data_IF_873373032492
#
_entry.id   IF_873373032492
#
_cell.length_a   1.000
_cell.length_b   1.000
_cell.length_c   1.000
_cell.angle_alpha   90.00
_cell.angle_beta   90.00
_cell.angle_gamma   90.00
#
_symmetry.space_group_name_H-M   'P 1'
#
loop_
_entity.id
_entity.type
_entity.pdbx_description
1 polymer ?
#
# COMPACT_ATOMS: atom_id res chain seq x y z
N UNK A 1 -17.48 -11.56 17.30
CA UNK A 1 -16.61 -10.33 18.04
C UNK A 1 -16.98 -9.07 17.85
N UNK A 2 -18.23 -8.80 18.57
CA UNK A 2 -17.93 -7.08 18.57
C UNK A 2 -16.96 -6.41 18.95
N UNK A 3 -15.88 -6.56 19.55
CA UNK A 3 -15.57 -5.87 20.29
C UNK A 3 -14.45 -5.18 18.61
N UNK A 4 -13.97 -6.00 17.32
CA UNK A 4 -13.45 -5.42 16.47
C UNK A 4 -14.61 -4.64 15.56
N UNK A 5 -15.79 -4.68 15.88
CA UNK A 5 -17.05 -4.05 15.16
C UNK A 5 -17.36 -2.66 15.70
N UNK A 6 -17.00 -2.42 16.82
CA UNK A 6 -17.12 -1.17 18.05
C UNK A 6 -15.52 -0.31 17.27
N UNK A 7 -14.25 -0.89 17.44
CA UNK A 7 -13.49 -0.25 17.01
C UNK A 7 -12.97 -0.03 15.75
N UNK A 8 -13.77 -0.85 14.65
CA UNK A 8 -13.91 -0.08 13.29
C UNK A 8 -15.02 0.86 13.01
N UNK A 9 -15.92 0.98 14.07
CA UNK A 9 -16.58 2.29 13.61
C UNK A 9 -16.20 3.37 14.35
N UNK A 10 -15.41 3.16 15.36
CA UNK A 10 -14.79 4.54 15.97
C UNK A 10 -13.69 4.92 15.31
N UNK A 11 -13.29 4.08 14.63
CA UNK A 11 -12.07 4.51 13.28
C UNK A 11 -12.87 5.46 12.29
N UNK A 12 -14.41 4.75 11.60
CA UNK A 12 -14.71 5.68 10.53
C UNK A 12 -15.57 6.90 11.12
N UNK A 13 -15.55 7.18 12.10
CA UNK A 13 -16.64 8.40 12.88
C UNK A 13 -14.94 8.91 13.24
N UNK A 14 -13.98 8.75 13.38
CA UNK A 14 -12.62 9.46 13.75
C UNK A 14 -12.59 10.41 12.71
N UNK A 15 -12.24 12.05 13.22
CA UNK A 15 -11.62 13.43 13.18
C UNK A 15 -10.63 12.61 11.50
N UNK A 16 -10.04 11.86 12.09
CA UNK A 16 -8.77 11.42 10.94
C UNK A 16 -9.74 10.67 9.78
N UNK A 17 -10.04 9.41 9.64
CA UNK A 17 -10.93 9.41 8.71
C UNK A 17 -11.67 10.16 7.92
N UNK A 18 -12.31 11.00 8.46
CA UNK A 18 -13.12 12.26 7.64
C UNK A 18 -11.50 13.12 7.21
N UNK A 19 -10.60 13.75 7.41
CA UNK A 19 -9.55 13.70 6.73
C UNK A 19 -8.61 13.35 5.67
N UNK A 20 -8.93 12.32 5.70
CA UNK A 20 -8.94 10.92 4.97
C UNK A 20 -9.30 11.17 3.69
N UNK A 21 -10.69 10.54 4.00
CA UNK A 21 -11.75 10.74 3.08
C UNK A 21 -11.72 11.92 2.08
N UNK A 22 -11.46 13.10 3.15
CA UNK A 22 -11.94 14.14 2.25
C UNK A 22 -10.36 14.96 1.16
N UNK A 23 -8.97 14.17 1.75
CA UNK A 23 -8.11 14.64 0.59
C UNK A 23 -8.00 13.25 -0.27
N UNK A 24 -8.82 11.69 -0.30
CA UNK A 24 -9.29 11.07 -1.42
C UNK A 24 -10.36 11.47 -2.26
N UNK A 25 -11.33 11.96 -1.76
CA UNK A 25 -12.54 13.26 -2.96
C UNK A 25 -11.55 14.09 -3.08
N UNK A 26 -10.40 14.92 -3.14
CA UNK A 26 -9.80 15.60 -4.02
C UNK A 26 -10.17 16.98 -3.47
N UNK A 27 -11.16 17.49 -2.04
CA UNK A 27 -11.84 18.43 -0.99
C UNK A 27 -10.72 19.08 -0.75
N UNK A 28 -9.37 18.88 -0.38
CA UNK A 28 -8.36 19.43 -0.22
C UNK A 28 -6.79 19.02 -0.42
N UNK A 29 -6.53 19.76 -2.14
CA UNK A 29 -5.87 19.94 -2.63
C UNK A 29 -5.57 21.65 -3.08
N UNK A 30 -4.28 22.18 -1.94
CA UNK A 30 -4.08 23.67 -3.21
C UNK A 30 -3.04 23.57 -3.78
N UNK A 31 -2.28 22.31 -3.74
CA UNK A 31 -1.35 22.48 -5.41
C UNK A 31 -1.28 20.67 -5.63
N UNK A 32 -2.08 20.64 -6.58
CA UNK A 32 -1.83 19.38 -7.72
C UNK A 32 -1.33 20.11 -8.42
N UNK A 33 -0.49 18.67 -8.66
CA UNK A 33 0.58 18.14 -10.32
C UNK A 33 -0.67 17.92 -10.82
N UNK A 34 -0.52 18.53 -12.10
CA UNK A 34 -1.60 17.97 -13.17
C UNK A 34 -1.16 16.48 -13.69
N UNK A 35 -1.36 15.29 -14.26
CA UNK A 35 -1.78 13.86 -14.16
C UNK A 35 -0.87 13.51 -15.71
N UNK A 36 0.67 14.10 -15.75
CA UNK A 36 1.99 14.17 -16.19
C UNK A 36 3.30 13.96 -15.35
N UNK A 37 3.73 13.01 -16.11
CA UNK A 37 4.72 12.30 -15.75
C UNK A 37 5.27 13.53 -15.12
N UNK A 38 6.43 13.54 -13.82
CA UNK A 38 7.38 14.29 -13.15
C UNK A 38 8.65 14.71 -14.23
N UNK A 39 9.05 14.87 -15.36
CA UNK A 39 9.42 15.20 -16.21
C UNK A 39 10.66 15.75 -16.60
N UNK A 40 10.17 16.93 -15.54
CA UNK A 40 11.32 18.35 -15.90
C UNK A 40 11.73 18.77 -14.42
N UNK A 41 13.22 18.88 -14.47
CA UNK A 41 13.80 19.49 -13.18
C UNK A 41 13.10 20.41 -12.26
N UNK A 42 11.93 21.41 -12.84
CA UNK A 42 11.27 22.12 -12.13
C UNK A 42 10.72 21.53 -11.30
N UNK A 43 9.50 20.87 -12.14
CA UNK A 43 8.60 19.78 -10.74
C UNK A 43 9.31 19.01 -9.79
N UNK A 44 10.58 18.39 -10.21
CA UNK A 44 11.07 18.20 -8.98
C UNK A 44 11.77 19.18 -7.74
N UNK A 45 12.45 20.07 -8.65
CA UNK A 45 12.58 21.51 -7.28
C UNK A 45 11.24 21.91 -6.70
N UNK A 46 10.11 22.02 -7.02
CA UNK A 46 8.72 22.14 -6.49
C UNK A 46 8.04 21.19 -5.92
N UNK A 47 8.12 19.97 -6.33
CA UNK A 47 7.99 19.09 -5.29
C UNK A 47 9.09 19.01 -3.76
N UNK A 48 10.30 19.04 -4.11
CA UNK A 48 11.27 19.56 -2.75
C UNK A 48 10.75 20.53 -2.01
N UNK A 49 10.50 21.80 -2.00
CA UNK A 49 10.10 23.24 -1.65
C UNK A 49 8.69 22.44 -0.72
N UNK A 50 7.71 22.16 -1.56
CA UNK A 50 6.47 21.84 -1.24
C UNK A 50 6.87 20.92 -0.03
N UNK A 51 7.79 19.97 -0.07
CA UNK A 51 7.93 18.56 1.45
C UNK A 51 8.72 19.59 2.10
N UNK A 52 9.66 20.35 2.00
CA UNK A 52 10.80 21.30 2.75
C UNK A 52 9.73 22.16 3.77
N UNK A 53 8.80 22.53 3.24
CA UNK A 53 8.19 23.70 3.94
C UNK A 53 6.74 23.18 4.62
N UNK A 54 6.73 20.98 4.04
CA UNK A 54 5.69 21.35 5.21
C UNK A 54 5.61 20.73 6.31
N UNK A 55 4.95 20.46 7.51
CA UNK A 55 4.92 20.80 8.82
C UNK A 55 4.10 19.32 9.00
N UNK A 56 2.91 19.02 7.86
CA UNK A 56 2.52 17.62 8.61
C UNK A 56 1.90 16.58 7.38
N UNK A 57 2.98 15.62 7.09
CA UNK A 57 2.74 14.97 5.91
C UNK A 57 2.09 13.70 6.38
N UNK A 58 1.33 13.23 5.01
CA UNK A 58 0.65 12.00 5.09
C UNK A 58 1.30 11.35 4.24
N UNK A 59 2.19 10.23 4.02
CA UNK A 59 2.75 8.89 3.18
C UNK A 59 1.78 7.94 3.03
N UNK A 60 1.53 8.18 2.16
CA UNK A 60 0.17 6.87 1.41
C UNK A 60 1.52 5.96 0.34
N UNK A 61 1.48 4.60 0.67
CA UNK A 61 2.06 3.58 0.21
C UNK A 61 1.47 2.37 -0.45
N UNK A 62 1.99 1.90 -0.90
CA UNK A 62 1.23 0.57 -1.60
C UNK A 62 2.63 -0.77 -2.01
N UNK A 63 2.03 -1.48 -2.21
CA UNK A 63 2.88 -3.18 -2.49
C UNK A 63 4.24 -2.42 -3.17
N UNK A 64 4.12 -1.69 -4.01
CA UNK A 64 5.44 -0.96 -4.82
C UNK A 64 6.49 -0.59 -4.31
N UNK A 65 6.07 -0.09 -2.92
CA UNK A 65 7.35 0.56 -1.92
C UNK A 65 8.29 -0.79 -1.86
N UNK A 66 7.41 -1.86 -1.42
CA UNK A 66 8.62 -2.86 -0.93
C UNK A 66 9.24 -3.98 -2.29
N UNK A 67 9.04 -3.36 -3.41
CA UNK A 67 9.48 -4.54 -5.06
C UNK A 67 10.77 -4.26 -4.78
N UNK A 68 11.69 -3.22 -4.35
CA UNK A 68 12.89 -3.02 -4.25
C UNK A 68 13.67 -4.13 -3.12
N UNK A 69 13.03 -4.49 -2.41
CA UNK A 69 13.30 -5.19 -1.33
C UNK A 69 13.23 -6.53 -1.61
N UNK A 70 12.57 -7.13 -2.46
CA UNK A 70 12.03 -8.16 -3.46
C UNK A 70 10.78 -8.93 -2.68
N UNK A 71 10.18 -8.52 -2.59
CA UNK A 71 8.43 -8.84 -1.99
C UNK A 71 7.75 -8.19 -3.19
N UNK A 72 7.47 -9.29 -3.91
CA UNK A 72 6.61 -8.88 -5.26
C UNK A 72 5.26 -8.13 -5.25
N UNK A 73 4.69 -7.06 -5.98
CA UNK A 73 3.65 -6.41 -5.68
C UNK A 73 2.73 -7.50 -6.28
N UNK A 74 0.94 -6.75 -6.16
CA UNK A 74 -0.52 -8.35 -6.59
C UNK A 74 0.07 -8.14 -7.99
N UNK A 75 0.35 -7.26 -9.08
CA UNK A 75 0.01 -6.48 -10.38
C UNK A 75 0.36 -6.78 -11.31
N UNK A 76 1.75 -6.13 -10.95
CA UNK A 76 3.06 -6.52 -11.97
C UNK A 76 2.80 -7.63 -12.91
N UNK A 77 2.82 -7.38 -14.27
CA UNK A 77 2.97 -8.31 -15.39
C UNK A 77 4.20 -9.24 -15.01
N UNK A 78 4.57 -10.73 -15.09
CA UNK A 78 5.58 -11.01 -15.26
C UNK A 78 6.39 -11.30 -13.33
N UNK A 79 5.85 -10.61 -12.79
CA UNK A 79 6.47 -10.50 -11.59
C UNK A 79 5.61 -10.16 -10.19
N UNK A 80 4.41 -10.58 -10.87
CA UNK A 80 3.16 -9.98 -9.45
C UNK A 80 2.90 -11.02 -8.74
N UNK A 81 2.54 -11.02 -8.07
CA UNK A 81 1.70 -12.22 -7.01
C UNK A 81 0.70 -12.91 -7.52
N UNK A 82 -0.34 -12.12 -8.86
CA UNK A 82 -1.50 -12.93 -9.29
C UNK A 82 -1.01 -13.84 -10.37
N UNK A 83 -0.01 -13.31 -10.90
CA UNK A 83 0.63 -14.25 -12.25
C UNK A 83 1.39 -15.47 -11.92
N UNK A 84 1.91 -15.04 -10.95
CA UNK A 84 2.23 -16.32 -10.14
C UNK A 84 1.45 -17.32 -9.64
N UNK A 85 -0.08 -17.17 -9.34
CA UNK A 85 -0.74 -17.81 -8.48
C UNK A 85 -1.42 -18.76 -9.09
N UNK A 86 -0.89 -18.76 -10.56
CA UNK A 86 -1.59 -20.36 -11.50
C UNK A 86 -1.92 -21.14 -10.86
N UNK A 87 -0.70 -21.49 -10.20
CA UNK A 87 -0.17 -23.08 -9.14
C UNK A 87 -1.81 -23.19 -7.92
N UNK A 88 -2.47 -22.44 -7.85
CA UNK A 88 -3.39 -22.76 -7.24
C UNK A 88 -4.65 -23.20 -7.39
N UNK A 89 -5.13 -23.03 -9.01
CA UNK A 89 -6.14 -22.98 -9.65
C UNK A 89 -7.30 -22.20 -9.32
N UNK A 90 -6.82 -21.19 -8.70
CA UNK A 90 -7.98 -20.05 -8.05
C UNK A 90 -9.26 -20.22 -8.99
N UNK A 91 -10.24 -19.62 -8.97
CA UNK A 91 -11.41 -19.17 -10.05
C UNK A 91 -11.32 -17.91 -10.38
N UNK A 92 -10.36 -16.39 -9.34
CA UNK A 92 -9.83 -15.68 -10.09
C UNK A 92 -8.82 -14.95 -8.89
N UNK A 93 -7.29 -14.37 -8.73
CA UNK A 93 -6.54 -13.89 -8.85
C UNK A 93 -7.07 -13.81 -7.10
N UNK A 94 -7.76 -12.52 -6.69
CA UNK A 94 -8.14 -11.99 -5.73
C UNK A 94 -9.11 -13.18 -4.57
N UNK A 95 -8.99 -14.00 -4.96
CA UNK A 95 -9.99 -14.98 -4.24
C UNK A 95 -8.63 -15.84 -3.04
N UNK A 96 -7.86 -15.70 -3.56
CA UNK A 96 -6.58 -15.54 -2.36
C UNK A 96 -7.06 -15.21 -0.94
N UNK A 97 -7.43 -13.92 -1.17
CA UNK A 97 -7.64 -13.56 0.08
C UNK A 97 -9.44 -12.99 0.41
N UNK A 98 -10.05 -13.13 -0.61
CA UNK A 98 -11.51 -13.24 0.11
C UNK A 98 -11.81 -14.51 1.03
N UNK A 99 -12.70 -13.88 2.11
CA UNK A 99 -12.88 -14.20 3.52
C UNK A 99 -13.81 -15.78 2.79
N UNK A 100 -14.78 -15.84 1.99
CA UNK A 100 -15.36 -16.56 1.73
C UNK A 100 -14.80 -18.12 1.36
N UNK A 101 -13.77 -17.35 -0.12
CA UNK A 101 -12.74 -18.98 -0.23
C UNK A 101 -11.83 -19.07 0.87
N UNK A 102 -11.39 -18.11 2.05
CA UNK A 102 -10.38 -18.73 2.70
C UNK A 102 -11.18 -19.63 3.97
N UNK A 103 -12.23 -19.70 4.03
CA UNK A 103 -13.41 -20.69 4.75
C UNK A 103 -13.94 -22.18 4.00
N UNK A 104 -13.41 -21.88 2.88
CA UNK A 104 -14.00 -23.18 1.99
C UNK A 104 -12.50 -23.86 1.98
N UNK A 105 -11.50 -23.09 1.39
CA UNK A 105 -9.91 -23.72 1.11
C UNK A 105 -8.81 -22.86 1.52
N UNK A 106 -8.40 -22.67 2.70
CA UNK A 106 -7.37 -22.23 3.51
C UNK A 106 -6.08 -22.38 2.73
N UNK A 107 -6.15 -23.21 2.03
CA UNK A 107 -4.56 -24.24 1.34
C UNK A 107 -3.76 -23.08 1.36
N UNK A 108 -4.26 -22.36 -0.13
CA UNK A 108 -3.76 -21.23 -1.06
C UNK A 108 -2.93 -20.16 0.07
N UNK A 109 -4.34 -19.57 0.78
CA UNK A 109 -3.58 -18.12 1.60
C UNK A 109 -2.64 -18.82 2.43
N UNK A 110 -2.45 -20.05 3.16
CA UNK A 110 -1.41 -20.75 4.13
C UNK A 110 -0.13 -20.46 3.30
N UNK A 111 -0.31 -21.09 2.05
CA UNK A 111 1.17 -21.59 1.20
C UNK A 111 1.60 -20.17 0.99
N UNK A 112 0.90 -19.16 0.62
CA UNK A 112 1.67 -17.59 -0.06
C UNK A 112 1.97 -17.26 1.52
N UNK A 113 1.02 -17.00 2.55
CA UNK A 113 1.40 -16.60 3.35
C UNK A 113 3.12 -16.67 4.48
N UNK A 114 3.53 -18.19 4.02
CA UNK A 114 5.11 -18.96 4.53
C UNK A 114 5.50 -18.04 3.43
N UNK A 115 5.74 -17.93 2.21
CA UNK A 115 6.49 -17.53 1.35
C UNK A 115 6.75 -16.10 1.52
N UNK A 116 5.75 -15.27 1.90
CA UNK A 116 5.98 -13.92 2.19
C UNK A 116 6.38 -13.28 3.83
N UNK A 117 6.20 -14.33 4.45
CA UNK A 117 6.95 -14.36 6.14
C UNK A 117 8.07 -13.52 6.21
N UNK A 118 7.53 -12.70 7.06
CA UNK A 118 8.92 -11.44 7.41
C UNK A 118 9.85 -12.21 8.06
N UNK A 119 11.13 -11.40 8.01
CA UNK A 119 12.16 -11.94 9.36
C UNK A 119 13.30 -13.07 8.57
N UNK A 120 13.72 -13.59 7.09
CA UNK A 120 14.48 -14.50 7.15
C UNK A 120 14.88 -13.26 4.79
N UNK A 121 14.72 -13.35 4.62
CA UNK A 121 14.40 -13.11 3.28
C UNK A 121 14.63 -12.04 2.44
N UNK A 122 13.87 -10.71 3.63
CA UNK A 122 13.63 -9.54 2.97
C UNK A 122 14.04 -8.19 3.88
N UNK A 123 15.07 -7.67 3.45
CA UNK A 123 15.49 -6.29 3.99
C UNK A 123 14.85 -5.03 3.79
N UNK A 124 14.50 -4.25 4.45
CA UNK A 124 14.59 -2.48 3.83
C UNK A 124 15.08 -2.14 2.85
N UNK A 125 14.36 -1.50 2.03
CA UNK A 125 15.22 -0.90 0.70
C UNK A 125 15.55 0.84 1.12
N UNK A 126 16.07 1.46 0.12
CA UNK A 126 16.43 2.33 0.15
C UNK A 126 14.82 3.41 0.81
N UNK A 127 13.81 3.21 0.15
CA UNK A 127 12.59 3.85 0.19
C UNK A 127 11.98 4.07 1.70
N UNK A 128 12.07 2.74 2.01
CA UNK A 128 11.16 2.46 3.68
C UNK A 128 12.47 3.04 4.47
N UNK A 129 13.90 2.63 4.44
CA UNK A 129 14.85 3.60 5.10
C UNK A 129 14.69 5.07 5.36
N UNK A 130 14.60 5.47 3.82
CA UNK A 130 14.25 7.24 3.85
C UNK A 130 13.17 7.68 4.79
N UNK A 131 11.88 6.71 4.22
CA UNK A 131 10.36 7.33 5.00
C UNK A 131 10.68 7.39 6.23
N UNK A 132 11.42 6.33 7.19
CA UNK A 132 11.43 6.19 8.21
C UNK A 132 12.30 7.13 9.20
N UNK A 133 13.25 7.75 8.17
CA UNK A 133 14.54 8.99 8.48
C UNK A 133 14.04 9.60 8.66
N UNK A 134 13.03 10.26 7.66
CA UNK A 134 12.66 11.86 7.68
C UNK A 134 10.75 12.10 7.94
N UNK A 135 10.10 10.88 7.97
CA UNK A 135 8.89 11.17 7.74
C UNK A 135 8.28 10.21 9.13
N UNK A 136 8.80 9.66 9.99
CA UNK A 136 8.35 8.94 10.98
C UNK A 136 8.65 8.84 12.24
#
# INVERSE_FOLDING_TARGET
NNIYRIKYQNFISSKRFNLFAALFNGKICKNSFHDGKLSNNNEIARASEIISEATNILVMTGAGLSTPSGIPDFRSPGTGLYDNLQKFNLPYPEAIFDIHYFMMDPKPFFTLAQDLYPGINYKPNILVITLSTYFI
#
